data_IF_716109503295
#
_entry.id   IF_716109503295
#
_cell.length_a   1.000
_cell.length_b   1.000
_cell.length_c   1.000
_cell.angle_alpha   90.00
_cell.angle_beta   90.00
_cell.angle_gamma   90.00
#
_symmetry.space_group_name_H-M   'P 1'
#
loop_
_entity.id
_entity.type
_entity.pdbx_description
1 polymer ?
#
# COMPACT_ATOMS: atom_id res chain seq x y z
N UNK A 1 3.85 4.48 9.53
CA UNK A 1 2.27 3.78 9.95
C UNK A 1 1.35 3.27 8.60
N UNK A 2 1.49 4.29 7.92
CA UNK A 2 0.73 4.58 6.35
C UNK A 2 0.64 3.26 5.91
N UNK A 3 2.18 3.03 5.76
CA UNK A 3 2.66 1.76 4.75
C UNK A 3 2.20 0.31 5.17
N UNK A 4 1.80 -0.14 6.38
CA UNK A 4 1.54 -1.23 7.30
C UNK A 4 -0.21 -1.59 6.67
N UNK A 5 -0.90 -0.41 6.95
CA UNK A 5 -2.14 -0.17 7.07
C UNK A 5 -2.45 -0.35 5.18
N UNK A 6 -1.61 0.21 4.12
CA UNK A 6 -1.74 0.22 2.47
C UNK A 6 -1.67 -1.05 2.63
N UNK A 7 -0.22 -1.99 3.15
CA UNK A 7 0.28 -3.87 2.94
C UNK A 7 -1.21 -4.55 2.83
N UNK A 8 -1.57 -4.04 4.05
CA UNK A 8 -3.05 -4.97 4.49
C UNK A 8 -4.22 -4.57 3.64
N UNK A 9 -4.38 -3.81 3.26
CA UNK A 9 -5.73 -3.43 2.70
C UNK A 9 -5.76 -3.87 1.35
N UNK A 10 -3.96 -3.64 0.55
CA UNK A 10 -3.93 -4.57 -0.80
C UNK A 10 -3.70 -6.04 -0.69
N UNK A 11 -3.21 -6.36 0.59
CA UNK A 11 -3.68 -7.94 1.06
C UNK A 11 -4.88 -8.30 0.85
N UNK A 12 -5.90 -7.90 1.40
CA UNK A 12 -7.36 -8.04 1.43
C UNK A 12 -7.80 -7.69 0.21
N UNK A 13 -7.94 -6.74 -0.79
CA UNK A 13 -8.16 -6.75 -2.32
C UNK A 13 -7.31 -7.49 -2.87
N UNK A 14 -6.48 -8.24 -2.76
CA UNK A 14 -5.40 -9.45 -3.16
C UNK A 14 -6.29 -10.70 -3.24
N UNK A 15 -6.73 -10.90 -2.22
CA UNK A 15 -7.70 -11.92 -1.60
C UNK A 15 -8.82 -12.08 -2.10
N UNK A 16 -9.71 -10.58 -2.33
CA UNK A 16 -11.12 -10.74 -3.09
C UNK A 16 -10.86 -10.81 -4.77
N UNK A 17 -10.08 -10.56 -5.13
CA UNK A 17 -9.37 -10.73 -6.72
C UNK A 17 -8.24 -11.43 -6.84
N UNK A 18 -8.56 -12.84 -6.70
CA UNK A 18 -7.47 -13.99 -6.95
C UNK A 18 -6.64 -13.55 -7.93
N UNK A 19 -7.03 -12.55 -9.23
CA UNK A 19 -6.14 -12.52 -10.35
C UNK A 19 -5.46 -11.51 -9.72
N UNK A 20 -4.96 -10.77 -8.92
CA UNK A 20 -4.27 -9.59 -8.28
C UNK A 20 -2.59 -10.63 -8.01
N UNK A 21 -2.42 -11.74 -7.27
CA UNK A 21 -2.07 -12.78 -6.93
C UNK A 21 -1.06 -13.17 -7.92
N UNK A 22 -1.15 -12.98 -9.05
CA UNK A 22 -0.50 -13.52 -10.43
C UNK A 22 1.09 -11.94 -10.22
N UNK A 23 0.67 -11.16 -9.93
CA UNK A 23 1.52 -9.76 -10.42
C UNK A 23 2.82 -9.97 -9.25
N UNK A 24 2.74 -10.53 -7.90
CA UNK A 24 3.90 -10.61 -6.87
C UNK A 24 4.63 -12.22 -7.01
N UNK A 25 3.26 -13.02 -7.48
CA UNK A 25 4.00 -13.94 -8.15
C UNK A 25 4.94 -14.55 -9.36
N UNK A 26 4.51 -13.85 -10.61
CA UNK A 26 5.41 -13.37 -11.52
C UNK A 26 6.77 -12.64 -11.07
N UNK A 27 6.93 -11.74 -10.13
CA UNK A 27 7.75 -10.85 -9.98
C UNK A 27 8.51 -11.57 -8.57
N UNK A 28 8.21 -12.86 -8.05
CA UNK A 28 8.91 -14.05 -7.20
C UNK A 28 9.06 -14.75 -8.38
N UNK A 29 8.71 -15.10 -9.37
CA UNK A 29 9.17 -16.05 -10.43
C UNK A 29 10.70 -15.20 -11.13
N UNK A 30 10.58 -14.35 -11.45
CA UNK A 30 11.56 -13.43 -12.22
C UNK A 30 12.72 -13.21 -11.28
N UNK A 31 12.49 -13.15 -10.09
CA UNK A 31 13.63 -12.93 -9.18
C UNK A 31 14.25 -14.15 -8.54
N UNK A 32 13.87 -15.44 -8.22
CA UNK A 32 14.10 -16.87 -8.42
C UNK A 32 15.08 -16.95 -9.67
N UNK A 33 14.59 -16.64 -11.19
CA UNK A 33 15.30 -17.40 -12.01
C UNK A 33 16.76 -16.09 -11.87
N UNK A 34 16.64 -14.63 -11.62
CA UNK A 34 17.52 -13.65 -11.73
C UNK A 34 18.69 -14.91 -10.53
N UNK A 35 18.03 -14.66 -9.27
CA UNK A 35 19.01 -15.51 -8.36
C UNK A 35 19.94 -16.71 -8.84
N UNK A 36 19.11 -17.33 -9.30
CA UNK A 36 19.67 -18.74 -9.87
C UNK A 36 20.88 -18.25 -11.19
N UNK A 37 20.70 -17.33 -11.82
CA UNK A 37 21.33 -17.50 -12.88
C UNK A 37 22.41 -16.51 -12.70
N UNK A 38 22.55 -15.47 -11.74
CA UNK A 38 23.62 -14.26 -10.66
C UNK A 38 24.47 -15.67 -10.01
N UNK A 39 23.72 -16.84 -9.49
CA UNK A 39 24.59 -17.69 -8.74
C UNK A 39 25.73 -18.27 -9.43
N UNK A 40 24.78 -18.76 -10.67
CA UNK A 40 25.25 -19.77 -11.80
C UNK A 40 27.15 -19.17 -12.65
N UNK A 41 26.71 -17.64 -12.47
CA UNK A 41 27.95 -16.66 -13.38
C UNK A 41 28.73 -16.67 -12.22
N UNK A 42 28.15 -16.47 -10.97
CA UNK A 42 29.73 -16.08 -9.71
C UNK A 42 30.38 -17.59 -9.55
N UNK A 43 29.54 -18.50 -9.73
CA UNK A 43 30.68 -20.06 -9.94
C UNK A 43 31.24 -19.94 -11.18
N UNK A 44 31.58 -19.65 -12.13
CA UNK A 44 32.70 -19.56 -13.28
C UNK A 44 33.25 -18.41 -13.09
N UNK A 45 33.60 -17.80 -11.95
CA UNK A 45 34.75 -17.28 -11.57
C UNK A 45 36.27 -17.34 -10.98
N UNK A 46 36.37 -18.78 -11.18
CA UNK A 46 37.26 -19.81 -10.99
C UNK A 46 37.55 -19.94 -9.48
N UNK A 47 37.15 -18.99 -7.98
CA UNK A 47 37.92 -19.32 -7.12
C UNK A 47 36.86 -19.95 -6.31
N UNK A 48 36.67 -21.24 -5.95
CA UNK A 48 35.51 -21.55 -5.25
C UNK A 48 35.24 -21.49 -3.93
N UNK A 49 35.72 -21.10 -2.75
CA UNK A 49 35.67 -20.35 -1.71
C UNK A 49 35.15 -18.48 -1.74
N UNK A 50 35.95 -18.08 -2.38
CA UNK A 50 35.06 -16.58 -2.55
C UNK A 50 33.42 -16.69 -3.79
N UNK A 51 33.33 -17.81 -4.50
CA UNK A 51 32.16 -17.62 -5.30
C UNK A 51 30.94 -18.79 -4.08
N UNK A 52 31.40 -19.30 -3.10
CA UNK A 52 30.58 -20.09 -1.98
C UNK A 52 30.33 -18.76 -1.42
N UNK A 53 31.24 -17.71 -0.60
CA UNK A 53 31.13 -16.55 -0.05
C UNK A 53 29.97 -15.54 -0.69
N UNK A 54 30.46 -14.95 -1.73
CA UNK A 54 29.61 -14.37 -2.63
C UNK A 54 28.66 -14.69 -2.84
N UNK A 55 28.35 -15.70 -3.29
CA UNK A 55 26.89 -16.43 -3.39
C UNK A 55 25.69 -16.57 -1.89
N UNK A 56 26.34 -17.01 -1.49
CA UNK A 56 25.66 -16.81 -0.08
C UNK A 56 24.91 -14.90 0.07
N UNK A 57 25.61 -14.35 0.08
CA UNK A 57 25.74 -12.33 0.09
C UNK A 57 24.73 -12.13 -0.82
N UNK A 58 25.08 -12.98 -2.17
CA UNK A 58 24.09 -12.31 -2.90
C UNK A 58 22.65 -13.28 -3.17
N UNK A 59 22.37 -14.28 -2.39
CA UNK A 59 20.72 -14.64 -1.82
C UNK A 59 20.30 -13.96 -0.88
N UNK A 60 20.89 -13.57 0.03
CA UNK A 60 20.44 -12.45 1.27
C UNK A 60 19.44 -11.43 0.29
N UNK A 61 21.21 -10.64 -0.13
CA UNK A 61 20.68 -9.17 -0.90
C UNK A 61 19.12 -9.70 -2.05
N UNK A 62 19.41 -10.67 -2.78
CA UNK A 62 18.18 -11.23 -3.52
C UNK A 62 16.87 -11.70 -2.84
N UNK A 63 17.06 -11.91 -1.62
CA UNK A 63 15.87 -12.21 -0.63
C UNK A 63 15.15 -10.83 -0.22
N UNK A 64 16.21 -10.11 0.38
CA UNK A 64 15.72 -9.09 0.36
C UNK A 64 14.92 -7.55 -0.62
N UNK A 65 15.69 -7.66 -1.39
CA UNK A 65 14.83 -7.17 -2.42
C UNK A 65 13.60 -7.76 -3.01
N UNK A 66 13.40 -9.21 -3.26
CA UNK A 66 12.55 -9.78 -3.73
C UNK A 66 10.99 -9.51 -2.57
N UNK A 67 11.35 -9.67 -1.10
CA UNK A 67 10.45 -8.66 -0.39
C UNK A 67 9.79 -7.81 -0.53
N UNK A 68 10.78 -6.80 -0.03
CA UNK A 68 10.61 -5.76 -0.63
C UNK A 68 9.45 -4.94 -1.68
N UNK A 69 9.95 -5.57 -2.96
CA UNK A 69 9.64 -5.80 -4.05
C UNK A 69 7.70 -6.26 -4.02
N UNK A 70 7.32 -7.30 -3.20
CA UNK A 70 6.19 -7.89 -2.87
C UNK A 70 5.91 -7.01 -1.93
N UNK A 71 5.89 -6.34 -1.35
CA UNK A 71 5.17 -5.09 -0.03
C UNK A 71 5.17 -3.90 -0.98
N UNK A 72 5.91 -3.84 -1.66
CA UNK A 72 5.82 -2.46 -2.59
C UNK A 72 4.37 -2.69 -3.62
N UNK A 73 4.50 -3.78 -4.14
CA UNK A 73 3.08 -4.69 -4.68
C UNK A 73 1.66 -4.34 -4.17
N UNK A 74 2.08 -4.68 -3.22
CA UNK A 74 0.82 -5.22 -2.33
C UNK A 74 0.40 -3.33 -1.93
N UNK A 75 1.46 -2.48 -1.02
CA UNK A 75 0.99 -1.19 -0.94
C UNK A 75 0.72 -0.25 -2.49
N UNK A 76 0.95 -0.78 -3.64
CA UNK A 76 -0.01 0.00 -4.48
C UNK A 76 -1.02 -0.56 -4.81
N UNK A 77 -1.37 -2.13 -4.60
CA UNK A 77 -2.36 -2.32 -5.26
C UNK A 77 -3.49 -2.08 -3.93
N UNK A 78 -2.93 -1.87 -2.49
CA UNK A 78 -4.07 -0.83 -1.17
C UNK A 78 -4.09 0.27 -1.16
N UNK A 79 -3.19 0.99 -2.68
CA UNK A 79 -3.76 2.39 -2.60
C UNK A 79 -4.68 2.92 -3.69
N UNK A 80 -5.92 3.11 -3.30
CA UNK A 80 -6.81 4.14 -4.13
C UNK A 80 -6.32 4.72 -5.43
N UNK A 81 -7.19 5.05 -6.49
CA UNK A 81 -6.90 6.19 -7.38
C UNK A 81 -6.94 7.62 -6.75
N UNK A 82 -5.91 8.58 -6.64
CA UNK A 82 -6.37 9.63 -5.95
C UNK A 82 -6.03 9.82 -4.76
N UNK A 83 -5.84 8.58 -3.76
CA UNK A 83 -5.53 8.40 -2.50
C UNK A 83 -4.42 9.69 -2.18
N UNK A 84 -3.49 9.54 -2.91
CA UNK A 84 -2.38 10.75 -2.50
C UNK A 84 -2.80 12.31 -2.35
N UNK A 85 -3.49 12.18 -3.60
CA UNK A 85 -4.07 13.66 -4.11
C UNK A 85 -5.02 14.10 -2.60
N UNK A 86 -5.88 13.57 -2.10
CA UNK A 86 -6.84 13.68 -1.12
C UNK A 86 -6.11 14.06 0.12
N UNK A 87 -5.25 12.85 0.97
CA UNK A 87 -4.92 12.81 1.79
C UNK A 87 -3.97 14.03 1.79
N UNK A 88 -3.08 14.70 0.76
CA UNK A 88 -2.31 15.60 0.57
C UNK A 88 -3.06 17.06 0.85
N UNK A 89 -4.42 17.12 0.41
CA UNK A 89 -5.38 17.86 0.17
C UNK A 89 -6.03 18.45 1.66
N UNK A 90 -6.45 17.09 2.04
CA UNK A 90 -6.73 16.69 3.64
C UNK A 90 -6.18 17.15 4.83
N UNK A 91 -4.58 17.70 4.56
CA UNK A 91 -3.11 17.43 5.11
C UNK A 91 -3.38 19.35 5.15
N UNK A 92 -3.61 19.64 3.91
CA UNK A 92 -3.16 21.05 4.08
C UNK A 92 -4.65 22.05 4.28
N UNK A 93 -5.79 21.56 4.48
CA UNK A 93 -6.66 21.85 4.92
C UNK A 93 -7.03 21.43 6.80
N UNK A 94 -5.61 20.72 7.41
CA UNK A 94 -5.63 21.13 8.49
C UNK A 94 -6.44 19.90 9.26
N UNK A 95 -6.95 18.81 8.25
CA UNK A 95 -7.39 18.12 8.62
C UNK A 95 -6.27 16.36 9.18
N UNK A 96 -5.94 17.09 10.07
CA UNK A 96 -4.44 16.07 10.76
C UNK A 96 -4.78 15.42 12.16
N UNK A 97 -4.42 14.31 12.44
CA UNK A 97 -4.30 13.63 13.78
C UNK A 97 -3.49 14.39 15.04
N UNK A 98 -3.27 14.13 16.52
CA UNK A 98 -2.27 14.58 17.44
C UNK A 98 -1.18 15.16 16.62
N UNK A 99 -0.75 13.67 16.16
CA UNK A 99 0.83 13.31 15.82
C UNK A 99 0.99 14.13 14.14
N UNK A 100 0.46 14.90 13.76
CA UNK A 100 0.18 15.58 12.32
C UNK A 100 -0.04 14.95 10.90
N UNK A 101 -0.86 13.76 11.12
CA UNK A 101 -1.10 12.50 10.36
C UNK A 101 -2.36 12.37 9.48
N UNK A 102 -2.61 12.71 8.21
CA UNK A 102 -3.88 13.05 7.95
C UNK A 102 -4.82 11.71 7.84
N UNK A 103 -5.68 11.52 7.48
CA UNK A 103 -6.81 10.06 7.12
C UNK A 103 -5.96 9.82 6.08
N UNK A 104 -5.90 8.17 6.26
CA UNK A 104 -5.43 7.26 5.15
C UNK A 104 -6.39 7.17 4.20
N UNK A 105 -6.77 7.41 2.68
CA UNK A 105 -8.27 6.89 2.16
C UNK A 105 -7.37 4.81 2.13
N UNK A 106 -8.53 4.31 2.56
CA UNK A 106 -8.44 2.74 2.08
C UNK A 106 -8.89 2.49 1.30
N UNK A 107 -10.15 3.06 0.90
CA UNK A 107 -11.32 2.31 -0.25
C UNK A 107 -11.96 3.62 -1.38
N UNK A 108 -11.69 3.25 -2.15
CA UNK A 108 -12.68 4.17 -2.78
C UNK A 108 -13.81 3.32 -3.81
N UNK A 109 -14.79 3.52 -3.69
CA UNK A 109 -16.22 2.60 -4.70
C UNK A 109 -17.10 3.49 -4.92
N UNK A 110 -17.58 3.27 -6.18
CA UNK A 110 -18.50 3.73 -6.99
C UNK A 110 -19.40 3.52 -6.39
N UNK A 111 -20.62 4.25 -6.07
CA UNK A 111 -21.86 3.45 -5.33
C UNK A 111 -22.77 4.41 -5.58
N UNK A 112 -23.77 3.42 -7.18
CA UNK A 112 -24.76 4.11 -7.91
C UNK A 112 -24.43 5.44 -8.56
N UNK A 113 -25.24 6.44 -8.06
CA UNK A 113 -24.59 7.97 -8.67
C UNK A 113 -23.46 8.41 -7.75
N UNK A 114 -22.97 8.10 -6.99
CA UNK A 114 -22.14 8.60 -5.65
C UNK A 114 -20.80 7.72 -5.66
N UNK A 115 -19.92 7.96 -5.19
CA UNK A 115 -18.39 7.52 -4.84
C UNK A 115 -18.75 6.95 -3.23
N UNK A 116 -18.31 6.05 -2.70
CA UNK A 116 -17.76 5.96 -1.64
C UNK A 116 -16.86 6.06 -1.20
N UNK A 117 -15.95 6.67 0.28
CA UNK A 117 -14.86 6.95 0.25
C UNK A 117 -14.47 6.37 1.73
N UNK A 118 -13.92 5.33 1.93
CA UNK A 118 -13.18 4.72 3.02
C UNK A 118 -12.25 5.37 4.06
N UNK A 119 -12.04 5.91 4.68
CA UNK A 119 -10.79 6.21 5.75
C UNK A 119 -10.45 5.85 6.89
N UNK A 120 -9.22 5.67 6.69
CA UNK A 120 -8.58 5.33 8.13
C UNK A 120 -7.94 6.35 8.88
N UNK A 121 -8.42 6.74 9.75
CA UNK A 121 -8.01 7.38 11.21
C UNK A 121 -7.64 6.74 13.22
N UNK A 122 -6.72 7.35 13.07
CA UNK A 122 -6.70 6.87 14.49
C UNK A 122 -7.69 7.75 15.16
N UNK A 123 -6.97 9.05 15.40
CA UNK A 123 -7.81 9.59 16.45
C UNK A 123 -8.78 11.27 16.24
N UNK A 124 -9.01 10.58 14.96
CA UNK A 124 -10.14 12.01 14.62
C UNK A 124 -11.69 11.43 14.81
N UNK A 125 -12.62 11.76 15.56
CA UNK A 125 -13.56 10.81 15.58
C UNK A 125 -14.25 11.62 14.94
N UNK A 126 -15.66 10.66 14.24
CA UNK A 126 -17.00 10.93 13.34
C UNK A 126 -17.34 12.46 13.23
N UNK A 127 -17.35 12.84 14.71
CA UNK A 127 -18.17 14.19 15.39
C UNK A 127 -17.23 15.61 14.20
N UNK A 128 -16.13 15.31 14.21
CA UNK A 128 -14.67 16.73 13.79
C UNK A 128 -14.77 16.21 12.51
N UNK A 129 -15.67 14.92 11.93
CA UNK A 129 -15.77 14.97 10.16
C UNK A 129 -16.90 15.74 10.37
N UNK A 130 -18.03 15.35 10.68
CA UNK A 130 -19.79 16.23 10.63
C UNK A 130 -19.25 17.74 11.08
N UNK A 131 -19.12 17.89 11.48
CA UNK A 131 -18.51 19.64 12.28
C UNK A 131 -17.69 20.11 11.04
N UNK A 132 -16.95 19.64 10.26
CA UNK A 132 -15.91 20.47 9.32
C UNK A 132 -16.17 20.11 7.89
N UNK A 133 -17.86 19.69 7.61
CA UNK A 133 -18.54 19.14 6.20
C UNK A 133 -17.89 19.83 5.51
N UNK A 134 -18.63 21.38 5.36
CA UNK A 134 -18.45 22.61 4.41
C UNK A 134 -17.19 22.27 3.81
N UNK A 135 -16.08 22.31 5.02
CA UNK A 135 -14.80 22.77 4.37
C UNK A 135 -13.96 21.41 3.49
N UNK A 136 -14.66 19.79 3.98
CA UNK A 136 -14.52 18.73 3.44
C UNK A 136 -15.18 18.25 1.88
N UNK A 137 -16.27 19.32 1.70
CA UNK A 137 -16.97 19.05 0.83
C UNK A 137 -16.38 19.88 -0.26
N UNK A 138 -15.61 21.15 -0.05
CA UNK A 138 -14.67 21.83 -0.80
C UNK A 138 -13.53 21.19 -0.78
N UNK A 139 -12.86 21.01 -0.35
CA UNK A 139 -11.36 19.96 -0.58
C UNK A 139 -11.24 18.81 -1.46
N UNK A 140 -13.00 17.96 -1.08
CA UNK A 140 -13.02 17.19 -2.16
C UNK A 140 -13.43 17.29 -3.69
N UNK A 141 -13.76 18.41 -3.46
CA UNK A 141 -14.70 18.91 -4.62
C UNK A 141 -15.70 17.92 -5.13
N UNK A 142 -16.85 17.69 -3.71
CA UNK A 142 -17.72 16.51 -3.51
C UNK A 142 -18.85 16.91 -2.58
N UNK A 143 -20.02 16.76 -3.40
CA UNK A 143 -21.34 16.86 -2.03
C UNK A 143 -21.19 15.82 -1.04
N UNK A 144 -21.33 15.26 0.15
CA UNK A 144 -21.29 14.89 1.15
C UNK A 144 -22.62 14.37 1.52
N UNK A 145 -22.79 12.96 1.08
CA UNK A 145 -24.33 13.00 1.66
C UNK A 145 -24.56 12.66 3.03
N UNK A 146 -23.55 11.53 3.48
CA UNK A 146 -23.30 10.51 5.13
C UNK A 146 -21.96 10.74 5.17
N UNK A 147 -21.83 10.49 6.52
CA UNK A 147 -21.42 10.10 7.37
C UNK A 147 -21.66 8.92 7.88
N UNK A 148 -20.68 7.76 7.88
CA UNK A 148 -21.21 6.40 8.83
C UNK A 148 -19.67 5.73 8.89
N UNK A 149 -19.53 5.47 10.52
CA UNK A 149 -18.68 4.45 10.77
C UNK A 149 -18.30 3.11 9.93
N UNK A 150 -17.39 2.97 9.43
CA UNK A 150 -17.39 1.64 8.79
C UNK A 150 -16.92 0.94 9.79
N UNK A 151 -17.98 -0.37 9.86
CA UNK A 151 -18.14 -1.70 10.41
C UNK A 151 -16.51 -2.21 10.15
N UNK A 152 -15.76 -2.58 11.85
CA UNK A 152 -15.03 -3.46 11.88
C UNK A 152 -14.19 -4.06 10.84
N UNK A 153 -12.54 -3.75 10.21
CA UNK A 153 -12.06 -4.25 10.00
C UNK A 153 -11.15 -4.99 10.96
N UNK A 154 -11.82 -5.33 11.90
CA UNK A 154 -10.57 -6.55 12.57
C UNK A 154 -10.91 -8.08 12.02
#
# INVERSE_FOLDING_TARGET
MKSRERIRTGFKQMTERKVLFLIPAVWLLVFVMAAYMGKNALRSMGNPFASDLFGFIFVIIALEVAVAGVCAIMSLAGTPLGANRIEKELTKAGFTDEAGESPILLSRKKDGKGVALLFFSKQLPLTEYEKHREHLETVLNMKIISFEMGRDMR
#
